data_IF_596176284575
#
_entry.id   IF_596176284575
#
_cell.length_a   1.000
_cell.length_b   1.000
_cell.length_c   1.000
_cell.angle_alpha   90.00
_cell.angle_beta   90.00
_cell.angle_gamma   90.00
#
_symmetry.space_group_name_H-M   'P 1'
#
loop_
_entity.id
_entity.type
_entity.pdbx_description
1 polymer ?
#
# COMPACT_ATOMS: atom_id res chain seq x y z
N UNK A 1 52.12 -41.23 37.05
CA UNK A 1 50.86 -41.82 37.29
C UNK A 1 50.39 -40.52 38.18
N UNK A 2 49.60 -38.96 37.89
CA UNK A 2 48.83 -39.00 36.79
C UNK A 2 48.83 -37.31 36.35
N UNK A 3 49.15 -37.08 35.12
CA UNK A 3 49.40 -35.52 34.50
C UNK A 3 47.67 -34.80 34.61
N UNK A 4 48.26 -33.76 35.42
CA UNK A 4 46.90 -32.59 35.36
C UNK A 4 47.34 -32.08 34.46
N UNK A 5 46.14 -32.16 33.64
CA UNK A 5 46.02 -30.84 32.64
C UNK A 5 45.35 -30.05 32.63
N UNK A 6 45.36 -28.66 32.34
CA UNK A 6 44.88 -26.80 32.58
C UNK A 6 43.59 -27.24 31.32
N UNK A 7 42.55 -27.06 32.14
CA UNK A 7 41.46 -27.24 32.05
C UNK A 7 40.83 -25.68 31.47
N UNK A 8 40.65 -25.54 29.62
CA UNK A 8 40.63 -24.70 28.79
C UNK A 8 39.26 -23.80 29.47
N UNK A 9 39.82 -22.87 30.27
CA UNK A 9 38.28 -21.81 30.19
C UNK A 9 37.52 -21.65 28.71
N UNK A 10 36.50 -22.43 28.83
CA UNK A 10 35.66 -21.99 27.68
C UNK A 10 35.63 -20.33 27.69
N UNK A 11 36.19 -19.73 26.97
CA UNK A 11 35.76 -18.62 26.42
C UNK A 11 34.05 -18.17 26.25
N UNK A 12 33.66 -17.71 27.15
CA UNK A 12 32.04 -17.80 26.81
C UNK A 12 32.06 -16.16 25.70
N UNK A 13 31.39 -17.10 24.89
CA UNK A 13 31.28 -15.70 23.74
C UNK A 13 30.30 -14.76 24.34
N UNK A 14 30.38 -13.73 24.27
CA UNK A 14 29.77 -12.27 25.15
C UNK A 14 28.70 -12.53 24.36
N UNK A 15 27.60 -12.76 25.05
CA UNK A 15 26.50 -12.74 24.63
C UNK A 15 25.66 -11.00 24.61
N UNK A 16 26.12 -10.36 23.26
CA UNK A 16 25.78 -9.29 22.64
C UNK A 16 24.20 -9.55 22.85
N UNK A 17 23.36 -9.05 23.39
CA UNK A 17 22.16 -8.35 23.18
C UNK A 17 22.01 -7.10 22.29
N UNK A 18 22.14 -7.22 21.06
CA UNK A 18 21.96 -6.19 20.40
C UNK A 18 20.32 -5.79 20.29
N UNK A 19 20.15 -4.50 20.96
CA UNK A 19 18.67 -3.92 21.09
C UNK A 19 18.71 -4.05 19.38
N UNK A 20 17.71 -4.51 18.84
CA UNK A 20 16.58 -4.58 17.67
C UNK A 20 16.28 -3.50 18.25
N UNK A 21 16.47 -2.74 17.06
CA UNK A 21 16.32 -1.06 17.46
C UNK A 21 14.57 -0.67 17.48
N UNK A 22 13.98 -0.18 18.54
CA UNK A 22 12.56 -0.73 18.53
C UNK A 22 11.98 0.61 17.97
N UNK A 23 12.95 1.68 16.64
CA UNK A 23 12.48 1.74 15.92
C UNK A 23 11.70 1.76 14.66
N UNK A 24 12.15 0.34 13.81
CA UNK A 24 11.99 -0.05 12.78
C UNK A 24 10.72 -0.80 13.00
N UNK A 25 10.42 -1.48 13.87
CA UNK A 25 9.47 -2.22 14.45
C UNK A 25 8.17 -1.68 14.55
N UNK A 26 8.22 -0.13 14.94
CA UNK A 26 7.30 1.10 15.09
C UNK A 26 7.04 1.18 13.36
N UNK A 27 7.71 1.54 13.10
CA UNK A 27 7.59 2.05 11.53
C UNK A 27 6.70 0.84 10.63
N UNK A 28 7.34 -0.30 11.05
CA UNK A 28 6.22 -1.42 10.48
C UNK A 28 4.98 -1.89 10.50
N UNK A 29 4.80 -1.52 12.14
CA UNK A 29 3.47 -1.50 12.48
C UNK A 29 2.45 -0.18 12.20
N UNK A 30 3.04 0.71 11.97
CA UNK A 30 2.21 1.93 11.25
C UNK A 30 1.76 2.01 10.16
N UNK A 31 2.82 1.00 9.01
CA UNK A 31 2.51 0.84 7.67
C UNK A 31 1.49 -0.11 7.34
N UNK A 32 1.27 -1.50 8.20
CA UNK A 32 0.48 -2.17 8.18
C UNK A 32 -0.80 -1.53 8.66
N UNK A 33 -0.75 -0.85 9.87
CA UNK A 33 -1.96 -0.23 10.06
C UNK A 33 -2.97 1.30 9.01
N UNK A 34 -1.46 1.79 8.10
CA UNK A 34 -2.23 2.24 6.86
C UNK A 34 -2.48 1.24 5.75
N UNK A 35 -2.19 0.33 5.18
CA UNK A 35 -2.30 -0.42 4.81
C UNK A 35 -3.80 -1.02 4.71
N UNK A 36 -4.21 -1.20 6.05
CA UNK A 36 -5.81 -1.56 6.68
C UNK A 36 -6.59 -0.78 6.77
N UNK A 37 -6.13 0.37 6.79
CA UNK A 37 -7.18 1.93 6.37
C UNK A 37 -6.91 2.32 4.90
N UNK A 38 -6.35 1.80 3.92
CA UNK A 38 -6.51 2.15 2.90
C UNK A 38 -7.28 1.15 2.17
N UNK A 39 -7.04 0.03 2.57
CA UNK A 39 -8.01 -1.26 2.40
C UNK A 39 -9.77 -1.13 2.66
N UNK A 40 -9.77 -0.31 4.13
CA UNK A 40 -11.08 -0.38 4.29
C UNK A 40 -11.76 0.86 3.81
N UNK A 41 -11.23 2.05 3.12
CA UNK A 41 -11.40 3.45 2.51
C UNK A 41 -11.66 2.89 0.71
N UNK A 42 -11.05 1.68 0.23
CA UNK A 42 -11.36 1.47 -1.15
C UNK A 42 -12.66 0.66 -1.06
N UNK A 43 -12.76 -0.52 0.15
CA UNK A 43 -13.98 -1.12 -0.03
C UNK A 43 -15.15 -0.32 0.03
N UNK A 44 -15.09 0.85 0.93
CA UNK A 44 -16.52 1.60 1.23
C UNK A 44 -16.48 2.64 -0.08
N UNK A 45 -15.65 2.82 -1.33
CA UNK A 45 -15.53 3.22 -1.99
C UNK A 45 -15.87 2.60 -3.05
N UNK A 46 -15.77 1.43 -3.26
CA UNK A 46 -16.16 0.29 -4.31
C UNK A 46 -17.82 0.49 -3.93
N UNK A 47 -18.17 0.04 -2.77
CA UNK A 47 -19.85 0.13 -2.60
C UNK A 47 -20.57 1.35 -3.08
N UNK A 48 -19.70 2.52 -2.97
CA UNK A 48 -20.46 3.55 -3.49
C UNK A 48 -20.52 3.92 -4.87
N UNK A 49 -19.49 3.26 -5.49
CA UNK A 49 -19.47 2.91 -6.45
C UNK A 49 -20.59 1.99 -7.51
N UNK A 50 -20.46 1.10 -6.33
CA UNK A 50 -22.03 0.09 -6.88
C UNK A 50 -23.11 0.40 -7.08
N UNK A 51 -23.64 1.24 -5.60
CA UNK A 51 -24.78 1.83 -5.70
C UNK A 51 -24.96 3.09 -6.67
N UNK A 52 -24.04 3.76 -7.02
CA UNK A 52 -24.54 4.79 -8.13
C UNK A 52 -24.77 4.51 -9.12
N UNK A 53 -23.75 3.22 -9.91
CA UNK A 53 -24.21 2.30 -10.87
C UNK A 53 -25.53 1.73 -10.80
N UNK A 54 -25.76 1.33 -10.07
CA UNK A 54 -27.41 0.83 -9.69
C UNK A 54 -28.23 1.55 -10.34
N UNK A 55 -28.26 3.05 -9.25
CA UNK A 55 -29.16 4.10 -9.00
C UNK A 55 -29.18 4.34 -10.90
N UNK A 56 -28.32 4.75 -10.98
CA UNK A 56 -27.87 5.12 -13.12
C UNK A 56 -28.70 4.47 -13.64
N UNK A 57 -28.58 3.20 -13.45
CA UNK A 57 -29.28 1.92 -14.49
C UNK A 57 -30.92 2.46 -14.21
N UNK A 58 -31.46 2.63 -13.02
CA UNK A 58 -32.82 2.92 -12.88
C UNK A 58 -33.27 4.51 -13.17
N UNK A 59 -32.16 5.44 -13.27
CA UNK A 59 -32.79 6.57 -13.71
C UNK A 59 -32.53 6.34 -15.15
N UNK A 60 -32.23 5.57 -15.79
CA UNK A 60 -31.74 5.62 -17.52
C UNK A 60 -33.00 4.74 -17.53
N UNK A 61 -33.11 3.60 -17.43
CA UNK A 61 -34.53 2.78 -17.23
C UNK A 61 -36.36 4.02 -17.08
N UNK A 62 -35.90 4.82 -16.08
CA UNK A 62 -37.15 5.84 -15.40
C UNK A 62 -37.00 6.93 -16.49
N UNK A 63 -36.42 7.32 -17.13
CA UNK A 63 -36.00 8.32 -18.11
C UNK A 63 -36.83 7.85 -19.97
N UNK A 64 -36.38 6.69 -19.98
CA UNK A 64 -36.62 5.57 -21.03
C UNK A 64 -38.11 5.64 -21.37
N UNK A 65 -38.82 5.40 -19.57
CA UNK A 65 -40.29 5.13 -19.66
C UNK A 65 -41.19 6.17 -18.76
N UNK A 66 -40.84 7.82 -19.03
CA UNK A 66 -40.79 8.70 -18.50
C UNK A 66 -42.32 9.07 -18.70
N UNK A 67 -42.63 9.08 -19.86
CA UNK A 67 -44.12 8.82 -20.09
C UNK A 67 -45.27 8.03 -19.20
N UNK A 68 -44.73 6.93 -19.05
CA UNK A 68 -45.42 5.86 -18.39
C UNK A 68 -45.85 6.12 -17.23
N UNK A 69 -44.46 6.58 -15.99
CA UNK A 69 -44.38 7.69 -14.98
C UNK A 69 -44.92 8.65 -14.70
N UNK A 70 -45.21 10.04 -15.72
CA UNK A 70 -45.74 11.37 -15.96
C UNK A 70 -47.14 11.41 -14.87
N UNK A 71 -48.12 10.67 -15.10
CA UNK A 71 -48.95 10.04 -14.23
C UNK A 71 -50.36 10.91 -13.89
N UNK A 72 -50.34 12.24 -15.71
CA UNK A 72 -51.32 13.41 -15.63
C UNK A 72 -51.15 14.42 -14.43
N UNK A 73 -50.04 14.14 -13.28
CA UNK A 73 -50.09 15.07 -12.47
C UNK A 73 -48.80 16.26 -12.44
N UNK A 74 -47.73 15.38 -13.19
CA UNK A 74 -46.78 16.18 -13.50
C UNK A 74 -46.69 16.21 -14.94
N UNK A 75 -46.12 17.73 -15.46
CA UNK A 75 -46.02 18.30 -16.78
C UNK A 75 -44.64 16.89 -17.35
N UNK A 76 -44.89 16.36 -18.03
CA UNK A 76 -43.62 15.17 -18.89
C UNK A 76 -42.52 15.65 -18.89
N UNK A 77 -41.88 17.11 -19.49
CA UNK A 77 -41.46 17.49 -19.54
C UNK A 77 -40.59 18.30 -18.11
N UNK A 78 -41.13 18.39 -17.62
CA UNK A 78 -40.53 18.61 -16.39
C UNK A 78 -39.77 17.60 -15.95
N UNK A 79 -40.64 16.00 -15.61
CA UNK A 79 -40.44 15.14 -15.36
C UNK A 79 -38.79 14.43 -15.64
N UNK A 80 -39.17 14.42 -17.14
CA UNK A 80 -37.89 14.35 -18.06
C UNK A 80 -36.39 14.94 -17.53
N UNK A 81 -36.50 16.62 -17.52
CA UNK A 81 -35.58 17.40 -17.27
C UNK A 81 -35.11 16.81 -15.59
N UNK A 82 -36.26 16.82 -14.92
CA UNK A 82 -35.33 16.27 -13.30
C UNK A 82 -34.75 15.22 -13.48
N UNK A 83 -35.14 13.96 -14.10
CA UNK A 83 -34.77 12.61 -14.12
C UNK A 83 -33.22 13.51 -15.21
N UNK A 84 -33.41 13.69 -16.20
CA UNK A 84 -31.72 14.14 -16.66
C UNK A 84 -30.76 14.86 -16.00
N UNK A 85 -31.28 15.49 -15.10
CA UNK A 85 -30.59 16.41 -13.82
C UNK A 85 -29.99 15.50 -13.35
N UNK A 86 -31.12 14.72 -12.47
CA UNK A 86 -30.40 13.49 -11.75
C UNK A 86 -29.38 12.41 -12.04
N UNK A 87 -29.53 12.39 -13.28
CA UNK A 87 -28.67 11.15 -14.38
C UNK A 87 -27.13 12.02 -14.25
N UNK A 88 -26.97 13.05 -14.68
CA UNK A 88 -26.17 14.45 -14.78
C UNK A 88 -25.07 14.13 -13.25
N UNK A 89 -26.02 14.22 -12.29
CA UNK A 89 -25.42 14.60 -10.88
C UNK A 89 -24.43 13.16 -10.46
N UNK A 90 -25.47 12.41 -10.74
CA UNK A 90 -24.97 10.30 -10.79
C UNK A 90 -23.77 10.20 -11.26
N UNK A 91 -23.98 10.30 -12.50
CA UNK A 91 -22.59 10.79 -13.71
C UNK A 91 -21.35 11.15 -12.73
N UNK A 92 -21.31 12.61 -12.36
CA UNK A 92 -20.35 12.98 -11.98
C UNK A 92 -20.43 12.63 -10.54
N UNK A 93 -21.07 12.12 -10.20
CA UNK A 93 -20.46 11.43 -8.92
C UNK A 93 -20.12 10.26 -8.92
N UNK A 94 -20.05 9.50 -9.94
CA UNK A 94 -19.33 8.26 -10.48
C UNK A 94 -18.23 8.29 -10.58
N UNK A 95 -17.97 9.27 -11.58
CA UNK A 95 -16.83 9.66 -12.01
C UNK A 95 -15.21 10.27 -10.56
N UNK A 96 -16.00 11.05 -9.90
CA UNK A 96 -15.38 11.17 -8.64
C UNK A 96 -14.76 9.77 -7.75
N UNK A 97 -15.87 9.08 -7.71
CA UNK A 97 -15.96 7.93 -7.02
C UNK A 97 -14.62 7.36 -7.90
N UNK A 98 -14.31 6.94 -9.35
CA UNK A 98 -13.37 6.20 -9.67
C UNK A 98 -12.18 6.59 -9.61
N UNK A 99 -11.89 8.24 -9.72
CA UNK A 99 -10.98 8.94 -9.21
C UNK A 99 -10.49 8.86 -7.68
N UNK A 100 -11.39 8.72 -7.37
CA UNK A 100 -10.70 8.37 -5.66
C UNK A 100 -10.63 6.62 -5.84
N UNK A 101 -10.58 5.74 -5.95
CA UNK A 101 -10.99 4.41 -6.34
C UNK A 101 -9.07 4.47 -6.79
N UNK A 102 -8.77 4.60 -7.57
CA UNK A 102 -7.43 4.65 -8.86
C UNK A 102 -6.56 5.64 -7.36
N UNK A 103 -6.87 6.54 -6.88
CA UNK A 103 -5.58 7.69 -5.85
C UNK A 103 -5.42 6.55 -4.90
N UNK A 104 -6.62 5.84 -4.29
CA UNK A 104 -6.46 4.74 -3.32
C UNK A 104 -5.51 3.57 -3.62
N UNK A 105 -5.76 2.81 -4.92
CA UNK A 105 -5.22 1.82 -5.38
C UNK A 105 -3.65 2.05 -5.48
N UNK A 106 -3.27 2.90 -6.20
CA UNK A 106 -1.94 4.18 -6.10
C UNK A 106 -1.25 3.63 -4.73
N UNK A 107 -2.19 4.25 -3.64
CA UNK A 107 -1.27 4.85 -1.90
C UNK A 107 -1.00 3.01 -1.71
N UNK A 108 -1.73 2.05 -2.15
CA UNK A 108 -2.16 0.54 -1.40
C UNK A 108 -0.79 0.01 -2.18
N UNK A 109 -0.54 0.40 -3.55
CA UNK A 109 1.20 -0.12 -3.94
C UNK A 109 1.78 0.49 -3.52
N UNK A 110 2.02 1.65 -3.14
CA UNK A 110 3.33 2.32 -2.74
C UNK A 110 3.61 2.07 -0.99
N UNK A 111 2.19 2.04 -0.09
CA UNK A 111 2.38 1.21 1.31
C UNK A 111 3.02 0.08 1.08
N UNK A 112 2.86 -0.75 0.38
CA UNK A 112 2.96 -2.16 0.44
C UNK A 112 4.20 -2.20 -0.27
N UNK A 113 4.98 -1.64 -1.01
CA UNK A 113 6.03 -1.74 -1.66
C UNK A 113 7.22 -0.91 -0.58
N UNK A 114 6.79 0.12 0.14
CA UNK A 114 7.11 0.56 1.53
C UNK A 114 7.90 -0.16 2.50
N UNK A 115 6.39 -1.15 3.19
CA UNK A 115 6.60 -2.09 3.72
C UNK A 115 7.64 -3.36 3.24
N UNK A 116 7.43 -3.69 2.01
CA UNK A 116 8.38 -4.25 1.72
C UNK A 116 9.62 -4.47 1.55
N UNK A 117 10.34 -2.91 1.48
CA UNK A 117 11.52 -2.52 1.88
C UNK A 117 11.97 -2.29 3.70
N UNK A 118 10.71 -1.82 4.14
CA UNK A 118 11.46 -1.84 5.48
C UNK A 118 11.89 -2.97 5.61
N UNK A 119 11.00 -4.40 5.70
CA UNK A 119 10.43 -5.72 6.17
C UNK A 119 12.68 -6.65 5.17
N UNK A 120 12.83 -6.06 4.16
CA UNK A 120 13.80 -6.64 3.36
C UNK A 120 15.02 -5.74 4.51
N UNK A 121 15.41 -4.03 4.79
CA UNK A 121 15.86 -3.87 5.68
C UNK A 121 16.18 -4.24 7.26
N UNK A 122 15.43 -4.97 7.45
CA UNK A 122 15.24 -5.88 8.88
C UNK A 122 15.59 -7.31 8.80
N UNK A 123 15.85 -7.72 7.80
CA UNK A 123 16.13 -8.75 7.59
C UNK A 123 17.72 -9.17 7.67
N UNK A 124 17.70 -7.68 7.04
CA UNK A 124 19.60 -7.67 6.21
C UNK A 124 20.03 -7.52 7.87
N UNK A 125 19.94 -6.64 8.52
CA UNK A 125 20.39 -6.40 10.19
C UNK A 125 20.04 -7.57 10.84
N UNK A 126 19.14 -8.12 10.50
CA UNK A 126 18.67 -9.74 11.59
C UNK A 126 20.07 -10.45 10.98
N UNK A 127 20.24 -10.77 9.75
CA UNK A 127 21.58 -11.41 9.58
C UNK A 127 22.71 -11.30 9.80
N UNK A 128 22.86 -9.72 9.56
CA UNK A 128 23.97 -9.53 10.02
C UNK A 128 24.23 -9.68 11.73
N UNK A 129 23.27 -9.13 12.16
CA UNK A 129 23.17 -9.49 14.09
C UNK A 129 23.43 -11.23 14.18
N UNK A 130 23.45 -12.33 13.68
CA UNK A 130 23.47 -13.81 13.92
C UNK A 130 24.80 -13.76 12.82
N UNK A 131 25.94 -12.99 12.21
CA UNK A 131 26.61 -13.28 11.54
C UNK A 131 26.95 -13.80 10.51
N UNK A 132 25.31 -14.07 9.79
CA UNK A 132 25.27 -14.64 8.53
C UNK A 132 25.30 -13.41 7.80
N UNK A 133 26.82 -13.30 7.23
CA UNK A 133 26.70 -12.48 5.72
C UNK A 133 26.24 -13.39 5.05
N UNK A 134 25.02 -12.61 3.89
CA UNK A 134 24.45 -13.09 2.41
C UNK A 134 26.02 -13.28 1.66
N UNK A 135 25.80 -14.15 1.18
CA UNK A 135 27.38 -14.89 0.96
C UNK A 135 27.44 -14.12 -0.30
N UNK A 136 28.63 -12.80 -0.45
CA UNK A 136 28.95 -12.36 -2.07
C UNK A 136 29.81 -12.88 -2.89
N UNK A 137 29.33 -14.38 -3.15
CA UNK A 137 29.72 -15.19 -4.37
C UNK A 137 29.39 -15.08 -5.40
N UNK A 138 28.37 -13.87 -5.43
CA UNK A 138 28.04 -13.39 -7.48
C UNK A 138 27.72 -12.35 -7.67
N UNK A 139 28.99 -10.90 -6.71
CA UNK A 139 29.05 -10.08 -6.79
C UNK A 139 29.80 -9.98 -8.06
N UNK A 140 30.85 -10.57 -8.35
CA UNK A 140 32.10 -11.14 -9.48
C UNK A 140 31.65 -11.46 -10.54
N UNK A 141 30.73 -11.25 -11.29
CA UNK A 141 30.84 -10.60 -13.03
C UNK A 141 30.16 -10.08 -13.52
N UNK A 142 30.49 -8.80 -13.81
CA UNK A 142 30.22 -7.60 -14.30
C UNK A 142 31.36 -7.27 -15.01
N UNK A 143 31.07 -7.31 -16.53
CA UNK A 143 32.18 -6.87 -17.25
C UNK A 143 32.53 -5.58 -17.35
N UNK A 144 31.84 -4.37 -16.67
CA UNK A 144 31.62 -3.30 -16.88
C UNK A 144 31.84 -2.07 -15.46
N UNK A 145 32.72 -1.88 -15.32
CA UNK A 145 32.89 -1.25 -14.17
C UNK A 145 31.75 -0.04 -13.86
N UNK A 146 30.98 -0.27 -12.76
CA UNK A 146 30.35 1.11 -12.28
C UNK A 146 29.58 0.48 -10.65
N UNK A 147 29.98 1.15 -9.94
CA UNK A 147 30.20 1.21 -8.22
C UNK A 147 28.58 0.50 -7.84
N UNK A 148 29.62 0.13 -6.18
CA UNK A 148 28.50 -0.36 -5.75
C UNK A 148 27.21 0.72 -5.03
N UNK A 149 26.37 1.12 -5.77
CA UNK A 149 25.20 1.96 -4.65
C UNK A 149 25.27 1.51 -3.34
N UNK A 150 26.09 2.14 -2.26
CA UNK A 150 25.70 1.88 -1.33
C UNK A 150 23.85 2.59 -0.68
N UNK A 151 23.46 1.65 0.40
CA UNK A 151 22.16 1.66 0.62
C UNK A 151 21.60 2.87 0.70
N UNK A 152 22.59 4.01 1.42
CA UNK A 152 22.26 5.39 1.86
C UNK A 152 22.15 6.18 0.82
N UNK A 153 21.88 5.79 -0.72
CA UNK A 153 21.42 6.25 -2.16
C UNK A 153 19.79 5.77 -2.11
N UNK A 154 19.63 4.31 -1.71
CA UNK A 154 18.21 4.65 -1.84
C UNK A 154 17.39 4.69 -0.69
N UNK A 155 17.73 5.00 0.36
CA UNK A 155 17.38 5.49 1.63
C UNK A 155 17.27 7.28 1.37
N UNK A 156 18.02 7.85 0.60
CA UNK A 156 18.08 9.35 0.06
C UNK A 156 17.43 9.51 -1.04
N UNK A 157 16.82 8.30 -2.28
CA UNK A 157 15.78 8.28 -2.82
C UNK A 157 14.25 8.42 -2.87
N UNK A 158 13.82 7.10 -1.48
CA UNK A 158 12.81 7.29 -0.96
C UNK A 158 12.40 8.52 -0.22
N UNK A 159 13.36 9.41 0.20
CA UNK A 159 12.83 10.85 0.53
C UNK A 159 12.07 11.64 -0.10
N UNK A 160 12.34 11.65 -1.57
CA UNK A 160 12.47 12.58 -2.58
C UNK A 160 10.85 12.19 -3.21
N UNK A 161 10.56 11.40 -3.32
CA UNK A 161 9.35 11.00 -3.23
C UNK A 161 7.98 11.60 -2.60
N UNK A 162 8.34 11.65 -1.48
CA UNK A 162 7.43 12.14 -0.48
C UNK A 162 7.25 13.34 -0.35
N UNK A 163 7.87 14.23 -1.06
CA UNK A 163 7.54 15.93 -1.37
C UNK A 163 7.04 16.67 -2.39
N UNK A 164 6.48 15.83 -2.75
CA UNK A 164 5.53 16.48 -4.25
C UNK A 164 3.71 15.84 -3.71
#
# INVERSE_FOLDING_TARGET
MSQQAPTTKVLQAPSSSYPITPSFIKVSNVLEGSLEDITQRLNIQHMRYERIQTSLRQLKTNLLNADQFAGGRYPLEEYRNDLTEALRENESMMEECKQAIASLELKQVVASLELKQVVAGLLEVKLEQLGIRPSSSDRDVAPYGGQPRSLSSAVKNARIIATV
#
